data_IF_792721464376
#
_entry.id   IF_792721464376
#
_cell.length_a   1.000
_cell.length_b   1.000
_cell.length_c   1.000
_cell.angle_alpha   90.00
_cell.angle_beta   90.00
_cell.angle_gamma   90.00
#
_symmetry.space_group_name_H-M   'P 1'
#
loop_
_entity.id
_entity.type
_entity.pdbx_description
1 polymer ?
#
# COMPACT_ATOMS: atom_id res chain seq x y z
N UNK A 1 -7.84 -0.20 -9.10
CA UNK A 1 -7.52 -1.29 -8.18
C UNK A 1 -8.64 -1.30 -7.00
N UNK A 2 -8.44 -2.35 -5.69
CA UNK A 2 -9.51 -2.35 -4.84
C UNK A 2 -8.91 -1.10 -3.51
N UNK A 3 -9.86 -0.38 -3.23
CA UNK A 3 -9.72 0.77 -2.33
C UNK A 3 -8.18 0.48 -1.07
N UNK A 4 -8.42 -1.04 -0.83
CA UNK A 4 -7.65 -1.61 0.64
C UNK A 4 -5.97 -1.92 -0.38
N UNK A 5 -5.86 -2.28 -1.57
CA UNK A 5 -4.39 -2.42 -2.03
C UNK A 5 -3.90 -0.88 -2.28
N UNK A 6 -4.53 0.32 -2.27
CA UNK A 6 -4.13 1.58 -2.48
C UNK A 6 -3.57 1.87 -0.78
N UNK A 7 -4.83 1.47 -0.56
CA UNK A 7 -4.36 1.93 1.06
C UNK A 7 -2.75 1.08 1.70
N UNK A 8 -2.93 -0.32 1.19
CA UNK A 8 -1.75 -1.14 1.73
C UNK A 8 -0.53 -0.10 1.47
N UNK A 9 -0.62 -0.25 0.09
CA UNK A 9 0.64 0.85 -0.41
C UNK A 9 1.23 2.06 0.39
N UNK A 10 -0.45 3.46 0.55
CA UNK A 10 0.05 4.46 1.14
C UNK A 10 0.63 4.11 2.64
N UNK A 11 -0.12 3.48 3.29
CA UNK A 11 0.63 2.89 4.53
C UNK A 11 2.31 2.32 4.14
N UNK A 12 2.22 1.61 3.43
CA UNK A 12 3.87 1.13 3.41
C UNK A 12 5.15 2.35 2.90
N UNK A 13 4.47 3.31 2.23
CA UNK A 13 5.34 4.52 1.91
C UNK A 13 5.04 5.25 3.13
N UNK A 14 4.50 5.64 3.77
CA UNK A 14 4.28 6.63 5.17
C UNK A 14 5.00 5.56 6.18
N UNK A 15 5.52 4.04 6.24
CA UNK A 15 5.91 3.49 7.28
C UNK A 15 7.66 3.88 7.01
N UNK A 16 8.37 3.88 5.24
CA UNK A 16 9.40 4.38 4.92
C UNK A 16 9.75 5.64 5.29
N UNK A 17 8.72 7.06 5.96
CA UNK A 17 9.16 8.07 5.35
C UNK A 17 9.20 8.57 4.04
N UNK A 18 8.66 7.92 2.83
CA UNK A 18 9.26 7.99 1.95
C UNK A 18 8.83 9.33 1.30
N UNK A 19 7.70 9.88 1.57
CA UNK A 19 7.25 11.68 1.30
C UNK A 19 7.95 12.34 2.21
N UNK A 20 8.95 12.19 2.70
CA UNK A 20 9.73 13.02 4.07
C UNK A 20 8.38 13.52 5.29
N UNK A 21 8.56 14.86 5.39
CA UNK A 21 7.67 15.08 6.45
C UNK A 21 5.83 15.49 6.14
N UNK A 22 5.94 14.59 4.72
CA UNK A 22 4.32 15.04 3.88
C UNK A 22 3.67 14.30 5.04
N UNK A 23 2.53 14.40 5.87
CA UNK A 23 1.60 13.55 6.27
C UNK A 23 0.64 12.59 5.22
N UNK A 24 0.49 11.14 6.02
CA UNK A 24 -0.68 10.35 5.26
C UNK A 24 -1.69 11.66 4.80
N UNK A 25 -2.20 12.09 5.53
CA UNK A 25 -3.45 12.40 4.90
C UNK A 25 -3.36 13.26 3.96
N UNK A 26 -2.61 14.21 3.98
CA UNK A 26 -2.04 15.05 2.70
C UNK A 26 -1.38 14.45 1.53
N UNK A 27 -1.23 12.91 1.46
CA UNK A 27 -0.82 12.21 0.56
C UNK A 27 -1.66 11.47 0.05
N UNK A 28 -2.98 11.05 0.82
CA UNK A 28 -3.81 10.07 1.16
C UNK A 28 -4.66 11.16 -0.14
N UNK A 29 -5.24 12.53 0.28
CA UNK A 29 -5.69 13.29 -0.27
C UNK A 29 -5.51 13.51 -1.84
N UNK A 30 -3.65 13.65 -1.88
CA UNK A 30 -3.50 13.86 -3.41
C UNK A 30 -3.47 12.95 -4.08
N UNK A 31 -3.54 11.71 -3.53
CA UNK A 31 -3.88 10.78 -4.57
C UNK A 31 -5.37 10.30 -4.69
N UNK A 32 -6.18 10.65 -4.08
CA UNK A 32 -8.04 10.74 -3.93
C UNK A 32 -8.07 11.88 -5.51
N UNK A 33 -7.44 13.31 -5.49
CA UNK A 33 -7.90 13.57 -6.10
C UNK A 33 -6.86 13.70 -7.67
N UNK A 34 -6.24 13.13 -7.60
CA UNK A 34 -4.99 12.54 -9.02
C UNK A 34 -5.56 11.40 -9.56
N UNK A 35 -6.09 10.45 -9.04
CA UNK A 35 -7.03 9.51 -9.63
C UNK A 35 -8.35 9.51 -9.33
N UNK A 36 -8.97 11.01 -9.37
CA UNK A 36 -10.47 10.32 -9.04
C UNK A 36 -11.53 9.39 -7.83
N UNK A 37 -10.74 9.25 -7.42
CA UNK A 37 -11.35 8.19 -6.30
C UNK A 37 -11.30 8.75 -4.92
N UNK A 38 -11.96 7.80 -4.09
CA UNK A 38 -12.59 7.82 -2.97
C UNK A 38 -11.99 6.84 -2.02
N UNK A 39 -10.89 6.99 -0.95
CA UNK A 39 -10.09 6.13 -0.48
C UNK A 39 -11.35 5.88 0.81
N UNK A 40 -11.95 6.60 1.78
CA UNK A 40 -12.59 6.34 2.32
C UNK A 40 -12.07 6.65 4.04
N UNK A 41 -12.38 5.90 5.17
CA UNK A 41 -11.85 5.74 6.26
C UNK A 41 -10.49 5.01 6.26
N UNK A 42 -9.18 5.33 5.83
CA UNK A 42 -7.92 4.66 5.46
C UNK A 42 -7.83 4.17 6.93
N UNK A 43 -7.94 4.57 7.84
CA UNK A 43 -7.42 4.28 9.63
C UNK A 43 -7.88 2.98 10.20
N UNK A 44 -9.49 2.79 8.95
CA UNK A 44 -10.55 1.43 9.94
C UNK A 44 -9.85 0.59 8.66
N UNK A 45 -9.19 0.58 7.24
CA UNK A 45 -9.01 -0.38 6.61
C UNK A 45 -7.59 -0.87 7.16
N UNK A 46 -6.89 0.18 7.39
CA UNK A 46 -5.78 -0.21 7.93
C UNK A 46 -5.64 -1.33 9.58
N UNK A 47 -6.58 -0.83 10.58
CA UNK A 47 -6.86 -1.75 11.16
C UNK A 47 -7.33 -3.39 10.98
N UNK A 48 -8.13 -3.26 9.89
CA UNK A 48 -8.71 -4.53 9.03
C UNK A 48 -7.75 -5.26 8.38
N UNK A 49 -6.26 -4.59 8.36
CA UNK A 49 -5.23 -5.28 7.50
C UNK A 49 -4.44 -5.69 8.11
N UNK A 50 -4.04 -5.15 9.74
CA UNK A 50 -3.20 -5.49 11.02
C UNK A 50 -4.13 -6.96 11.47
N UNK A 51 -5.19 -7.34 11.82
CA UNK A 51 -6.09 -8.60 11.73
C UNK A 51 -6.42 -9.61 10.88
N UNK A 52 -5.61 -8.88 9.52
CA UNK A 52 -5.22 -10.62 8.96
C UNK A 52 -4.19 -11.38 8.90
N UNK A 53 -4.44 -13.08 8.44
CA UNK A 53 -3.32 -13.82 8.68
C UNK A 53 -2.06 -13.45 7.75
N UNK A 54 -2.01 -13.01 6.48
CA UNK A 54 -1.16 -12.53 5.83
C UNK A 54 -2.01 -10.80 5.88
N UNK A 55 -0.63 -10.08 6.62
CA UNK A 55 -1.30 -8.41 7.02
C UNK A 55 -0.70 -7.65 5.51
N UNK A 56 -0.07 -7.95 4.73
CA UNK A 56 0.32 -7.09 3.56
C UNK A 56 0.27 -8.22 1.88
N UNK A 57 -1.07 -8.67 1.59
CA UNK A 57 -1.03 -9.40 0.94
C UNK A 57 -0.10 -8.68 -0.73
N UNK A 58 -0.79 -7.32 -1.09
CA UNK A 58 -0.55 -6.23 -2.15
C UNK A 58 0.76 -6.20 -2.27
N UNK A 59 1.64 -6.04 -1.46
CA UNK A 59 2.56 -5.73 -1.83
C UNK A 59 3.53 -6.65 -1.60
N UNK A 60 3.20 -7.99 -0.93
CA UNK A 60 3.97 -9.60 -1.23
C UNK A 60 3.57 -9.41 -2.57
N UNK A 61 2.47 -9.63 -3.19
CA UNK A 61 2.29 -10.09 -4.72
C UNK A 61 3.18 -8.70 -5.53
N UNK A 62 2.84 -7.93 -5.41
CA UNK A 62 3.92 -6.08 -6.04
C UNK A 62 5.16 -6.80 -5.91
N UNK A 63 5.80 -7.17 -5.13
CA UNK A 63 7.23 -7.35 -4.88
C UNK A 63 7.29 -8.63 -5.54
N UNK A 64 6.66 -9.73 -5.37
CA UNK A 64 6.79 -10.96 -6.38
C UNK A 64 6.62 -10.66 -8.12
N UNK A 65 5.55 -9.90 -8.43
CA UNK A 65 5.65 -9.80 -9.77
C UNK A 65 6.35 -9.03 -10.74
N UNK A 66 7.24 -7.98 -9.03
CA UNK A 66 8.24 -7.13 -9.73
C UNK A 66 9.44 -7.85 -9.75
N UNK A 67 9.99 -9.04 -8.95
CA UNK A 67 10.97 -9.55 -9.30
C UNK A 67 10.77 -10.59 -10.45
N UNK A 68 9.57 -11.39 -10.73
CA UNK A 68 10.01 -12.04 -11.52
C UNK A 68 9.83 -11.29 -13.17
N UNK A 69 9.37 -9.06 -13.52
CA UNK A 69 9.86 -8.87 -14.23
C UNK A 69 10.82 -8.64 -14.94
N UNK A 70 12.04 -9.09 -13.33
CA UNK A 70 13.27 -8.77 -13.05
C UNK A 70 14.10 -9.38 -14.07
N UNK A 71 13.35 -10.78 -14.07
CA UNK A 71 14.14 -12.20 -14.32
C UNK A 71 14.29 -12.70 -12.97
N UNK A 72 13.90 -12.39 -11.99
CA UNK A 72 14.69 -12.77 -10.67
C UNK A 72 13.41 -13.87 -10.25
N UNK A 73 14.26 -15.10 -9.23
CA UNK A 73 12.87 -15.49 -8.68
C UNK A 73 12.80 -14.78 -6.83
N UNK A 74 11.50 -15.46 -6.32
CA UNK A 74 11.93 -14.92 -5.12
C UNK A 74 12.10 -16.30 -4.30
N UNK A 75 13.43 -15.69 -3.33
CA UNK A 75 14.14 -16.58 -2.67
C UNK A 75 13.85 -16.69 -1.18
N UNK A 76 12.51 -16.23 -0.48
CA UNK A 76 12.18 -15.92 0.51
C UNK A 76 11.44 -17.64 0.71
N UNK A 77 12.32 -18.24 1.77
CA UNK A 77 11.79 -19.66 2.32
C UNK A 77 10.49 -18.95 3.35
#
# INVERSE_FOLDING_TARGET
AKKTEIIEILYGLDTINFFGEVSLKRVTAFVENAFNIDLGNISRTFAELKSRNAPTPFLDKMREFLLKRMGRKDDRK
#
